data_IF_969098374387
#
_entry.id   IF_969098374387
#
_cell.length_a   1.000
_cell.length_b   1.000
_cell.length_c   1.000
_cell.angle_alpha   90.00
_cell.angle_beta   90.00
_cell.angle_gamma   90.00
#
_symmetry.space_group_name_H-M   'P 1'
#
loop_
_entity.id
_entity.type
_entity.pdbx_description
1 polymer ?
#
# COMPACT_ATOMS: atom_id res chain seq x y z
N UNK A 1 28.47 -5.60 16.47
CA UNK A 1 28.01 -6.75 17.98
C UNK A 1 28.63 -7.41 17.56
N UNK A 2 29.39 -8.10 16.82
CA UNK A 2 30.09 -9.24 16.36
C UNK A 2 31.23 -8.61 16.99
N UNK A 3 31.84 -7.49 16.54
CA UNK A 3 33.12 -6.63 17.04
C UNK A 3 33.29 -6.79 18.58
N UNK A 4 32.29 -6.31 19.08
CA UNK A 4 32.50 -6.34 20.97
C UNK A 4 32.40 -8.28 21.58
N UNK A 5 32.16 -9.06 20.52
CA UNK A 5 32.78 -10.66 20.78
C UNK A 5 34.19 -10.63 20.67
N UNK A 6 34.78 -10.37 19.61
CA UNK A 6 35.58 -10.42 18.90
C UNK A 6 36.74 -8.97 19.88
N UNK A 7 36.39 -8.19 20.53
CA UNK A 7 37.22 -7.66 21.24
C UNK A 7 37.57 -8.20 22.53
N UNK A 8 36.66 -8.81 22.72
CA UNK A 8 36.59 -9.33 24.82
C UNK A 8 37.45 -11.07 24.67
N UNK A 9 37.74 -11.40 23.05
CA UNK A 9 38.45 -13.04 23.31
C UNK A 9 39.89 -12.93 23.47
N UNK A 10 40.38 -13.78 24.12
CA UNK A 10 41.74 -14.04 24.29
C UNK A 10 42.43 -15.15 23.32
N UNK A 11 43.55 -15.00 23.15
CA UNK A 11 44.13 -15.97 21.98
C UNK A 11 44.01 -17.35 22.20
N UNK A 12 43.25 -17.61 23.47
CA UNK A 12 43.01 -18.99 23.25
C UNK A 12 41.70 -19.34 23.08
N UNK A 13 41.14 -18.50 22.64
CA UNK A 13 39.42 -18.48 22.21
C UNK A 13 38.63 -18.81 23.41
N UNK A 14 39.22 -18.26 24.67
CA UNK A 14 38.67 -18.15 26.20
C UNK A 14 38.26 -16.95 26.26
N UNK A 15 36.85 -16.66 26.65
CA UNK A 15 36.02 -15.55 26.93
C UNK A 15 36.09 -14.95 28.45
N UNK A 16 36.90 -13.73 28.80
CA UNK A 16 36.46 -13.49 30.73
C UNK A 16 35.36 -12.81 30.80
N UNK A 17 34.80 -13.72 31.40
CA UNK A 17 32.91 -13.04 31.89
C UNK A 17 32.89 -11.36 32.96
N UNK A 18 34.14 -11.34 33.34
CA UNK A 18 34.47 -10.41 34.25
C UNK A 18 34.90 -9.33 33.23
N UNK A 19 35.18 -9.18 32.10
CA UNK A 19 35.77 -8.23 31.36
C UNK A 19 34.37 -7.68 30.36
N UNK A 20 33.33 -8.41 30.60
CA UNK A 20 31.77 -7.77 29.91
C UNK A 20 31.08 -6.59 30.88
N UNK A 21 31.63 -6.86 32.35
CA UNK A 21 30.77 -5.97 33.49
C UNK A 21 30.65 -4.61 32.29
N UNK A 22 29.50 -3.78 32.97
CA UNK A 22 28.26 -3.90 33.41
C UNK A 22 27.48 -4.55 32.85
N UNK A 23 27.71 -4.88 30.91
CA UNK A 23 26.23 -5.39 30.69
C UNK A 23 26.14 -7.15 31.04
N UNK A 24 27.10 -7.60 31.62
CA UNK A 24 26.96 -8.84 32.01
C UNK A 24 27.35 -9.40 33.44
N UNK A 25 26.28 -9.86 34.03
CA UNK A 25 26.62 -10.06 35.41
C UNK A 25 26.73 -11.61 35.34
N UNK A 26 27.30 -12.44 36.47
CA UNK A 26 27.26 -13.48 36.42
C UNK A 26 27.53 -14.27 37.75
N UNK A 27 26.12 -15.09 38.20
CA UNK A 27 26.65 -15.86 40.24
C UNK A 27 27.06 -17.37 40.09
N UNK A 28 28.55 -17.75 40.30
CA UNK A 28 28.43 -19.08 40.79
C UNK A 28 27.80 -20.05 41.32
N UNK A 29 26.95 -21.01 41.34
CA UNK A 29 26.48 -21.67 42.52
C UNK A 29 27.27 -23.11 42.68
N UNK A 30 28.57 -23.00 43.64
CA UNK A 30 29.72 -23.80 43.47
C UNK A 30 29.08 -25.16 43.98
N UNK A 31 27.95 -25.22 44.64
CA UNK A 31 27.24 -26.42 44.99
C UNK A 31 26.66 -27.12 43.94
N UNK A 32 26.10 -26.68 43.43
CA UNK A 32 25.17 -27.15 42.44
C UNK A 32 25.95 -27.34 40.84
N UNK A 33 27.13 -26.21 40.58
CA UNK A 33 27.74 -26.09 39.65
C UNK A 33 27.21 -25.38 38.47
N UNK A 34 26.32 -24.59 38.67
CA UNK A 34 25.51 -23.73 38.18
C UNK A 34 26.31 -22.53 37.96
N UNK A 35 26.12 -21.72 36.65
CA UNK A 35 26.24 -20.53 36.40
C UNK A 35 25.32 -19.66 35.51
N UNK A 36 24.98 -18.77 36.46
CA UNK A 36 23.99 -17.88 36.51
C UNK A 36 24.89 -16.29 35.64
N UNK A 37 23.59 -16.51 34.43
CA UNK A 37 24.15 -15.42 33.56
C UNK A 37 23.17 -14.22 33.48
N UNK A 38 23.57 -13.00 33.92
CA UNK A 38 22.21 -11.75 33.76
C UNK A 38 22.79 -11.19 32.78
N UNK A 39 22.47 -11.27 31.36
CA UNK A 39 22.62 -10.25 30.59
C UNK A 39 21.63 -8.82 29.92
N UNK A 40 22.16 -7.65 29.65
CA UNK A 40 20.75 -6.74 29.57
C UNK A 40 20.65 -6.93 28.26
N UNK A 41 19.07 -6.63 28.40
CA UNK A 41 18.72 -6.84 27.29
C UNK A 41 18.80 -6.45 26.36
N UNK A 42 19.53 -5.19 26.26
CA UNK A 42 19.72 -4.33 25.22
C UNK A 42 21.36 -4.82 24.25
N UNK A 43 22.09 -5.72 25.05
CA UNK A 43 23.12 -6.59 24.61
C UNK A 43 22.79 -7.85 23.38
N UNK A 44 21.41 -8.16 23.19
CA UNK A 44 20.23 -9.33 22.13
C UNK A 44 20.81 -8.00 20.74
N UNK A 45 20.46 -8.96 20.11
CA UNK A 45 20.54 -8.02 18.64
C UNK A 45 18.98 -8.18 18.45
N UNK A 46 19.21 -6.90 17.97
CA UNK A 46 17.80 -6.26 17.82
C UNK A 46 17.05 -7.49 16.44
N UNK A 47 16.08 -7.32 16.69
CA UNK A 47 15.03 -8.14 16.03
C UNK A 47 13.78 -7.42 15.16
N UNK A 48 13.79 -7.01 14.26
CA UNK A 48 12.94 -6.88 13.21
C UNK A 48 11.96 -7.27 13.00
N UNK A 49 10.75 -6.81 13.62
CA UNK A 49 9.50 -7.39 13.39
C UNK A 49 8.51 -6.18 12.01
N UNK A 50 8.29 -7.06 11.18
CA UNK A 50 7.48 -6.38 9.52
C UNK A 50 6.50 -6.99 9.36
N UNK A 51 5.32 -6.17 9.01
CA UNK A 51 4.27 -6.95 8.06
C UNK A 51 4.26 -8.09 7.38
N UNK A 52 4.19 -8.99 7.38
CA UNK A 52 5.10 -10.09 6.17
C UNK A 52 3.97 -9.42 4.52
N UNK A 53 2.78 -8.94 4.87
CA UNK A 53 1.96 -8.51 3.83
C UNK A 53 2.50 -7.18 3.35
N UNK A 54 3.23 -6.62 3.45
CA UNK A 54 3.96 -5.24 2.35
C UNK A 54 4.84 -6.35 1.73
N UNK A 55 4.62 -6.07 0.69
CA UNK A 55 5.31 -6.19 -0.51
C UNK A 55 5.80 -4.89 -1.12
N UNK A 56 7.37 -5.21 -0.47
CA UNK A 56 8.55 -3.78 -0.70
C UNK A 56 8.77 -3.92 -2.49
N UNK A 57 8.68 -5.41 -3.18
CA UNK A 57 9.25 -5.38 -4.35
C UNK A 57 8.13 -4.64 -5.48
N UNK A 58 8.83 -3.75 -6.08
CA UNK A 58 7.74 -3.42 -7.30
C UNK A 58 6.97 -4.52 -8.18
N UNK A 59 8.09 -4.99 -8.32
CA UNK A 59 7.61 -6.08 -9.45
C UNK A 59 6.79 -7.49 -8.61
N UNK A 60 5.67 -7.43 -9.11
CA UNK A 60 4.93 -8.72 -8.47
C UNK A 60 5.34 -10.40 -9.22
N UNK A 61 5.20 -10.81 -8.33
CA UNK A 61 6.38 -11.98 -8.19
C UNK A 61 5.78 -13.22 -9.42
N UNK A 62 4.68 -13.19 -9.79
CA UNK A 62 3.47 -13.82 -10.55
C UNK A 62 3.02 -13.59 -11.16
N UNK A 63 2.96 -12.86 -12.34
CA UNK A 63 2.06 -11.66 -12.38
C UNK A 63 2.05 -12.32 -13.96
N UNK A 64 0.60 -13.83 -14.15
CA UNK A 64 0.67 -13.22 -15.79
C UNK A 64 -0.02 -12.31 -16.54
N UNK A 65 0.35 -12.13 -17.30
CA UNK A 65 -0.35 -11.23 -18.55
C UNK A 65 -1.40 -12.38 -19.40
N UNK A 66 -1.88 -12.28 -19.71
CA UNK A 66 -2.72 -12.61 -20.69
C UNK A 66 -2.23 -12.04 -22.33
N UNK A 67 -2.14 -12.40 -22.97
CA UNK A 67 -1.28 -12.83 -24.13
C UNK A 67 -2.35 -12.77 -25.82
N UNK A 68 -3.32 -13.37 -25.06
CA UNK A 68 -4.73 -14.07 -25.91
C UNK A 68 -5.59 -12.22 -26.36
N UNK A 69 -5.80 -12.69 -27.35
CA UNK A 69 -7.08 -11.87 -28.09
C UNK A 69 -7.79 -12.16 -27.43
N UNK A 70 -8.78 -10.96 -26.77
CA UNK A 70 -9.95 -10.96 -26.00
C UNK A 70 -11.04 -9.49 -26.77
N UNK A 71 -11.78 -9.54 -27.01
CA UNK A 71 -13.06 -8.45 -26.98
C UNK A 71 -14.24 -8.58 -25.54
N UNK A 72 -14.84 -7.63 -25.58
CA UNK A 72 -16.24 -7.64 -24.87
C UNK A 72 -17.12 -6.56 -25.65
N UNK A 73 -18.31 -6.76 -25.29
CA UNK A 73 -19.45 -6.05 -25.46
C UNK A 73 -20.22 -5.68 -24.14
N UNK A 74 -20.39 -4.92 -23.76
CA UNK A 74 -21.40 -5.06 -22.35
C UNK A 74 -22.55 -3.38 -23.12
N UNK A 75 -23.86 -4.17 -22.59
CA UNK A 75 -24.76 -2.78 -22.54
C UNK A 75 -25.71 -3.41 -21.41
N UNK A 76 -26.68 -1.92 -21.05
CA UNK A 76 -27.73 -1.82 -20.78
C UNK A 76 -28.98 -1.38 -21.20
N UNK A 77 -29.88 -1.66 -21.15
CA UNK A 77 -31.45 -1.14 -21.70
C UNK A 77 -32.09 -0.70 -20.25
N UNK A 78 -31.93 0.75 -20.62
CA UNK A 78 -33.61 1.02 -19.61
C UNK A 78 -34.11 1.98 -20.48
N UNK A 79 -35.55 1.99 -19.92
CA UNK A 79 -36.92 2.62 -20.49
C UNK A 79 -37.71 2.73 -19.08
N UNK A 80 -37.93 4.47 -19.21
CA UNK A 80 -39.07 4.93 -18.07
C UNK A 80 -40.40 5.39 -18.10
N UNK A 81 -41.12 4.20 -17.72
CA UNK A 81 -42.34 4.48 -18.36
C UNK A 81 -43.55 5.47 -16.72
N UNK A 82 -43.99 6.41 -17.46
CA UNK A 82 -45.46 6.57 -16.72
C UNK A 82 -46.92 6.82 -17.04
N UNK A 83 -47.45 6.83 -15.97
CA UNK A 83 -48.82 6.16 -16.68
C UNK A 83 -49.62 7.25 -17.45
N UNK A 84 -49.35 8.44 -17.09
CA UNK A 84 -49.82 10.03 -17.70
C UNK A 84 -48.93 9.78 -19.49
N UNK A 85 -48.25 9.61 -19.56
CA UNK A 85 -47.40 10.03 -21.12
C UNK A 85 -46.82 7.91 -21.98
N UNK A 86 -46.84 7.37 -20.87
CA UNK A 86 -46.03 6.26 -21.53
C UNK A 86 -44.70 5.75 -20.90
N UNK A 87 -44.27 5.65 -22.52
CA UNK A 87 -42.90 5.52 -22.59
C UNK A 87 -42.24 6.61 -22.59
N UNK A 88 -41.58 7.36 -21.93
CA UNK A 88 -41.13 8.81 -22.07
C UNK A 88 -39.62 9.11 -22.39
N UNK A 89 -38.52 8.23 -22.26
CA UNK A 89 -37.09 8.10 -22.41
C UNK A 89 -37.32 6.44 -22.38
N UNK A 90 -35.47 6.18 -23.01
CA UNK A 90 -35.01 4.82 -23.32
C UNK A 90 -33.08 5.68 -23.67
N UNK A 91 -32.85 4.52 -22.30
CA UNK A 91 -31.47 4.79 -22.10
C UNK A 91 -30.67 3.70 -22.57
N UNK A 92 -29.44 3.81 -23.42
CA UNK A 92 -28.94 2.88 -23.42
C UNK A 92 -27.18 2.74 -23.31
N UNK A 93 -26.74 2.76 -22.29
CA UNK A 93 -25.34 3.11 -21.86
C UNK A 93 -24.27 1.68 -22.49
N UNK A 94 -23.33 1.97 -23.59
CA UNK A 94 -22.94 0.45 -23.44
C UNK A 94 -21.53 0.76 -23.56
N UNK A 95 -20.47 -0.44 -23.45
CA UNK A 95 -19.18 -0.72 -23.43
C UNK A 95 -18.33 -1.53 -24.00
N UNK A 96 -17.43 -1.09 -25.36
CA UNK A 96 -16.82 -1.94 -26.50
C UNK A 96 -15.30 -1.89 -25.59
N UNK A 97 -14.84 -2.90 -25.51
CA UNK A 97 -12.94 -3.41 -24.44
C UNK A 97 -12.54 -4.44 -25.61
N UNK A 98 -11.41 -4.01 -25.77
CA UNK A 98 -10.43 -5.30 -26.64
C UNK A 98 -9.08 -5.17 -25.84
N UNK A 99 -8.73 -6.84 -25.56
CA UNK A 99 -7.56 -6.72 -25.38
C UNK A 99 -6.54 -7.14 -26.63
N UNK A 100 -5.46 -6.65 -26.68
CA UNK A 100 -4.24 -6.97 -27.62
C UNK A 100 -2.80 -7.23 -26.66
N UNK A 101 -2.02 -8.21 -26.29
CA UNK A 101 -1.05 -8.67 -25.57
C UNK A 101 -1.12 -7.31 -24.26
N UNK A 102 -0.77 -6.33 -24.92
CA UNK A 102 -0.19 -5.57 -23.35
C UNK A 102 -1.04 -4.35 -23.88
N UNK A 103 -2.05 -4.20 -24.43
CA UNK A 103 -2.68 -3.11 -25.14
C UNK A 103 -4.09 -3.63 -24.72
N UNK A 104 -4.88 -2.39 -24.16
CA UNK A 104 -6.41 -2.80 -24.01
C UNK A 104 -6.89 -1.01 -24.61
N UNK A 105 -7.66 -1.64 -25.54
CA UNK A 105 -8.70 -0.20 -26.26
C UNK A 105 -10.12 -0.41 -25.31
N UNK A 106 -10.44 0.65 -25.04
CA UNK A 106 -11.99 0.90 -24.69
C UNK A 106 -13.11 1.63 -24.70
N UNK A 107 -14.39 1.70 -25.16
CA UNK A 107 -14.99 3.06 -25.79
C UNK A 107 -16.67 2.84 -24.92
N UNK A 108 -16.90 4.11 -24.69
CA UNK A 108 -18.31 4.13 -23.67
C UNK A 108 -19.08 5.01 -24.72
N UNK A 109 -20.20 4.58 -24.95
CA UNK A 109 -21.08 4.89 -25.18
C UNK A 109 -22.44 5.07 -24.61
N UNK A 110 -23.22 6.62 -24.81
CA UNK A 110 -24.82 5.87 -24.25
C UNK A 110 -25.71 6.24 -25.67
N UNK A 111 -26.52 6.05 -25.83
CA UNK A 111 -27.74 5.97 -27.02
C UNK A 111 -28.78 6.56 -25.78
N UNK A 112 -29.61 8.32 -26.26
CA UNK A 112 -30.83 8.41 -25.28
C UNK A 112 -31.85 8.77 -26.23
N UNK A 113 -32.74 8.53 -26.23
CA UNK A 113 -34.18 8.87 -26.78
C UNK A 113 -35.10 9.30 -25.87
N UNK A 114 -36.00 10.86 -25.88
CA UNK A 114 -36.72 11.01 -25.37
C UNK A 114 -37.86 11.34 -26.34
N UNK A 115 -38.57 12.23 -26.09
CA UNK A 115 -39.88 12.89 -27.01
C UNK A 115 -39.32 13.89 -27.61
N UNK A 116 -38.04 14.25 -27.21
CA UNK A 116 -37.73 15.84 -27.80
C UNK A 116 -36.54 15.34 -28.86
N UNK A 117 -35.74 14.27 -28.30
CA UNK A 117 -34.09 14.23 -28.40
C UNK A 117 -33.66 13.48 -28.67
N UNK A 118 -32.66 12.56 -29.36
CA UNK A 118 -32.33 11.13 -30.12
C UNK A 118 -30.73 11.32 -30.11
N UNK A 119 -29.84 11.20 -28.94
CA UNK A 119 -28.90 11.81 -29.07
C UNK A 119 -27.83 10.24 -28.62
N UNK A 120 -27.03 10.13 -29.26
CA UNK A 120 -25.43 9.35 -29.24
C UNK A 120 -24.24 10.11 -28.72
N UNK A 121 -24.30 9.56 -27.49
CA UNK A 121 -23.19 10.73 -26.92
C UNK A 121 -21.65 9.08 -26.45
N UNK A 122 -20.92 9.44 -27.06
CA UNK A 122 -19.40 9.40 -26.94
C UNK A 122 -18.55 9.37 -25.50
N UNK A 123 -18.44 8.48 -24.85
CA UNK A 123 -17.79 9.18 -23.39
C UNK A 123 -16.38 9.31 -23.54
N UNK A 124 -15.76 7.90 -23.04
CA UNK A 124 -14.23 8.01 -23.25
C UNK A 124 -13.74 6.58 -23.97
N UNK A 125 -12.54 7.00 -25.05
CA UNK A 125 -12.28 6.18 -25.54
C UNK A 125 -10.79 6.09 -25.29
N UNK A 126 -10.15 4.61 -24.92
CA UNK A 126 -8.71 5.77 -24.34
C UNK A 126 -8.47 3.43 -25.55
N UNK A 127 -6.84 3.92 -25.47
CA UNK A 127 -6.28 2.91 -25.40
C UNK A 127 -5.04 3.13 -24.37
N UNK A 128 -4.83 1.86 -23.73
CA UNK A 128 -3.93 1.92 -22.21
C UNK A 128 -2.98 0.43 -22.58
N UNK A 129 -1.65 0.76 -22.06
CA UNK A 129 -0.66 -0.29 -22.13
C UNK A 129 -0.17 0.09 -20.28
N UNK A 130 -0.03 -0.83 -19.64
CA UNK A 130 0.25 -1.31 -18.41
C UNK A 130 1.29 -1.96 -18.67
N UNK A 131 2.84 -1.07 -17.12
CA UNK A 131 3.74 -1.95 -16.88
C UNK A 131 3.47 -2.32 -15.62
N UNK A 132 3.39 -3.42 -15.04
CA UNK A 132 3.14 -3.98 -13.69
C UNK A 132 4.61 -3.79 -13.19
N UNK A 133 5.27 -4.28 -13.82
CA UNK A 133 7.00 -4.36 -13.43
C UNK A 133 7.69 -3.61 -13.07
N UNK A 134 6.98 -2.22 -13.74
CA UNK A 134 7.69 -0.83 -13.33
C UNK A 134 6.69 0.27 -13.22
N UNK A 135 5.58 -0.40 -12.36
CA UNK A 135 4.04 0.34 -11.92
C UNK A 135 3.89 1.35 -12.70
N UNK A 136 3.94 1.55 -14.51
CA UNK A 136 3.96 3.03 -15.09
C UNK A 136 2.55 1.95 -15.93
N UNK A 137 1.97 3.39 -16.12
CA UNK A 137 1.06 2.95 -17.60
C UNK A 137 1.22 4.25 -18.64
N UNK A 138 0.63 3.86 -19.96
CA UNK A 138 0.79 4.91 -21.09
C UNK A 138 -0.75 4.64 -21.49
N UNK A 139 -1.34 6.03 -21.68
CA UNK A 139 -2.50 6.32 -22.26
C UNK A 139 -2.66 6.98 -23.44
N UNK A 140 -3.58 6.58 -24.33
CA UNK A 140 -3.86 7.27 -25.72
C UNK A 140 -5.04 7.13 -25.47
N UNK A 141 -5.88 8.68 -26.43
CA UNK A 141 -6.96 8.92 -26.22
C UNK A 141 -7.41 10.05 -25.00
N UNK A 142 -8.72 9.15 -24.61
CA UNK A 142 -9.54 10.08 -23.56
C UNK A 142 -8.68 9.69 -21.83
N UNK A 143 -8.54 10.77 -20.70
CA UNK A 143 -7.87 10.25 -19.86
C UNK A 143 -8.09 10.95 -18.77
N UNK A 144 -7.92 11.08 -17.82
CA UNK A 144 -8.27 11.86 -16.50
C UNK A 144 -6.71 12.21 -15.96
N UNK A 145 -6.30 13.59 -16.05
CA UNK A 145 -5.66 13.87 -15.14
C UNK A 145 -5.63 14.09 -13.64
N UNK A 146 -4.93 13.41 -12.78
CA UNK A 146 -4.82 13.75 -11.61
C UNK A 146 -5.12 14.98 -10.81
N UNK A 147 -6.00 15.51 -9.66
CA UNK A 147 -5.69 16.46 -9.47
C UNK A 147 -4.53 16.58 -8.33
N UNK A 148 -4.17 17.59 -8.15
CA UNK A 148 -2.95 17.92 -6.79
C UNK A 148 -3.17 19.06 -6.41
N UNK A 149 -2.29 19.47 -5.46
CA UNK A 149 -2.42 20.87 -4.60
C UNK A 149 -2.21 21.80 -5.20
N UNK A 150 -1.34 21.90 -6.35
CA UNK A 150 -0.92 22.97 -7.86
C UNK A 150 -1.72 22.84 -8.80
N UNK A 151 -2.11 21.71 -9.01
CA UNK A 151 -3.08 21.74 -10.27
C UNK A 151 -4.10 20.99 -10.36
N UNK A 152 -5.31 21.13 -10.62
CA UNK A 152 -6.53 21.08 -11.01
C UNK A 152 -6.63 19.64 -11.78
N UNK A 153 -7.39 18.58 -11.61
CA UNK A 153 -7.23 17.52 -12.27
C UNK A 153 -8.32 17.74 -13.47
N UNK A 154 -8.39 17.42 -14.66
CA UNK A 154 -9.67 17.06 -15.78
C UNK A 154 -9.07 16.57 -16.45
N UNK A 155 -10.51 16.26 -17.24
CA UNK A 155 -10.82 15.34 -18.74
C UNK A 155 -10.05 15.76 -19.78
N UNK A 156 -8.90 15.20 -20.48
CA UNK A 156 -8.58 15.26 -21.55
C UNK A 156 -8.36 14.35 -22.70
N UNK A 157 -8.02 14.62 -24.45
CA UNK A 157 -7.67 14.00 -24.86
C UNK A 157 -6.45 14.26 -25.92
N UNK A 158 -5.54 12.52 -25.80
CA UNK A 158 -4.44 12.91 -25.97
C UNK A 158 -3.71 11.77 -25.43
N UNK A 159 -2.56 12.19 -24.67
CA UNK A 159 -0.92 11.46 -24.06
C UNK A 159 -0.97 11.31 -22.65
N UNK A 160 -1.19 10.50 -21.65
CA UNK A 160 -1.05 10.09 -20.87
C UNK A 160 0.36 9.71 -20.32
N UNK A 161 1.38 9.41 -19.88
CA UNK A 161 2.36 8.59 -19.04
C UNK A 161 2.48 8.90 -17.88
N UNK A 162 3.05 7.79 -16.84
CA UNK A 162 2.97 8.41 -15.61
C UNK A 162 2.87 7.12 -14.18
N UNK A 163 3.45 6.74 -13.33
CA UNK A 163 3.95 6.17 -12.32
C UNK A 163 1.88 5.53 -11.74
N UNK A 164 1.89 4.62 -11.92
CA UNK A 164 0.34 3.80 -11.33
C UNK A 164 0.82 2.55 -9.96
N UNK A 165 0.72 3.23 -9.16
CA UNK A 165 0.86 2.24 -7.93
C UNK A 165 -0.19 1.11 -7.68
N UNK A 166 -1.37 1.15 -8.24
CA UNK A 166 -2.60 0.72 -8.08
C UNK A 166 -2.33 -0.68 -9.10
N UNK A 167 -1.58 -0.52 -9.51
CA UNK A 167 -1.23 -1.94 -10.89
C UNK A 167 -0.53 -3.25 -9.53
N UNK A 168 0.35 -3.28 -8.66
CA UNK A 168 0.25 -4.05 -7.68
C UNK A 168 -0.63 -3.59 -6.05
N UNK A 169 -1.49 -4.55 -6.45
CA UNK A 169 -2.23 -4.34 -5.17
C UNK A 169 -1.81 -4.47 -3.69
N UNK A 170 -0.50 -5.04 -3.50
CA UNK A 170 0.35 -5.68 -2.56
C UNK A 170 1.31 -4.23 -2.04
N UNK A 171 1.33 -3.62 -3.53
CA UNK A 171 2.52 -2.76 -3.15
C UNK A 171 2.23 -1.20 -2.64
N UNK A 172 3.07 -1.27 -1.76
CA UNK A 172 2.44 0.23 -0.34
C UNK A 172 3.82 1.04 -0.90
N UNK A 173 3.27 2.02 -1.50
CA UNK A 173 3.79 3.16 -1.77
C UNK A 173 4.29 4.56 -0.66
N UNK A 174 3.74 3.97 0.29
CA UNK A 174 3.53 5.36 1.24
C UNK A 174 5.06 4.38 2.79
N UNK A 175 5.27 5.27 3.61
CA UNK A 175 6.54 4.64 4.60
C UNK A 175 5.54 3.94 6.17
N UNK A 176 5.49 3.19 6.13
CA UNK A 176 5.04 2.36 7.26
C UNK A 176 5.54 3.15 8.47
N UNK A 177 4.69 2.90 9.89
CA UNK A 177 4.91 3.27 11.07
C UNK A 177 6.64 2.49 11.56
N UNK A 178 7.58 3.09 11.97
CA UNK A 178 8.63 2.77 12.44
C UNK A 178 8.83 2.83 14.11
N UNK A 179 8.52 1.80 14.82
CA UNK A 179 9.04 2.23 16.44
C UNK A 179 9.84 1.44 17.11
N UNK A 180 10.92 1.92 17.41
CA UNK A 180 12.38 0.95 18.13
C UNK A 180 11.53 0.95 19.81
N UNK A 181 11.93 0.02 20.51
CA UNK A 181 11.72 -0.09 21.65
C UNK A 181 12.50 -1.71 22.40
N UNK A 182 12.95 -1.44 23.49
CA UNK A 182 13.57 -2.71 24.48
C UNK A 182 12.49 -3.12 25.37
N UNK A 183 12.37 -4.86 24.99
CA UNK A 183 12.07 -5.63 25.75
C UNK A 183 12.74 -6.35 26.78
N UNK A 184 12.23 -5.83 27.99
CA UNK A 184 13.11 -6.66 29.43
C UNK A 184 12.56 -7.99 29.76
N UNK A 185 11.38 -8.31 29.80
CA UNK A 185 11.52 -9.56 29.88
C UNK A 185 10.28 -10.44 28.72
N UNK A 186 10.24 -11.61 28.34
CA UNK A 186 9.30 -12.14 27.78
C UNK A 186 8.37 -11.34 27.89
N UNK A 187 7.29 -10.63 26.94
CA UNK A 187 6.47 -9.99 26.75
C UNK A 187 5.20 -10.31 25.49
N UNK A 188 4.15 -10.52 25.71
CA UNK A 188 2.88 -10.35 24.43
C UNK A 188 2.36 -8.76 23.90
N UNK A 189 2.92 -8.66 22.72
CA UNK A 189 2.52 -7.41 22.11
C UNK A 189 1.53 -7.39 21.53
N UNK A 190 0.30 -6.60 21.62
CA UNK A 190 -0.97 -6.55 20.72
C UNK A 190 -0.84 -5.56 20.14
N UNK A 191 -1.29 -5.21 18.71
CA UNK A 191 -1.71 -3.89 18.39
C UNK A 191 -3.25 -3.95 18.10
N UNK A 192 -3.74 -2.82 18.29
CA UNK A 192 -5.08 -2.15 18.15
C UNK A 192 -5.09 -1.29 17.19
N UNK A 193 -5.80 -1.14 16.83
CA UNK A 193 -6.53 0.18 15.27
C UNK A 193 -7.77 0.28 15.84
N UNK A 194 -7.98 1.37 15.90
CA UNK A 194 -9.66 1.70 16.43
C UNK A 194 -10.46 0.95 17.29
N UNK A 195 -9.74 0.30 18.38
CA UNK A 195 -10.16 -0.55 19.44
C UNK A 195 -10.49 -2.55 18.75
N UNK A 196 -10.25 -2.29 17.27
CA UNK A 196 -9.83 -3.52 17.38
C UNK A 196 -8.57 -3.98 17.00
N UNK A 197 -8.40 -5.72 17.05
CA UNK A 197 -7.08 -6.36 16.99
C UNK A 197 -6.89 -7.19 15.71
N UNK A 198 -5.61 -6.14 15.19
CA UNK A 198 -4.73 -6.06 14.35
C UNK A 198 -3.90 -7.15 13.52
N UNK A 199 -2.70 -7.73 15.15
CA UNK A 199 -2.10 -8.58 15.38
C UNK A 199 -1.54 -8.81 16.68
N UNK A 200 -0.98 -9.64 16.97
CA UNK A 200 -0.49 -10.06 18.13
C UNK A 200 0.81 -10.82 17.73
N UNK A 201 1.83 -10.64 18.75
CA UNK A 201 3.49 -11.42 18.63
C UNK A 201 3.66 -11.46 20.40
N UNK A 202 4.56 -13.15 19.99
CA UNK A 202 5.65 -13.11 21.83
C UNK A 202 6.89 -12.65 21.52
N UNK A 203 7.19 -11.94 22.23
CA UNK A 203 8.50 -10.55 22.39
C UNK A 203 9.23 -11.38 23.30
N UNK A 204 10.67 -11.81 23.21
CA UNK A 204 11.86 -12.14 23.47
C UNK A 204 12.05 -10.99 24.13
N UNK A 205 13.55 -11.31 25.39
CA UNK A 205 14.13 -10.16 25.53
C UNK A 205 14.49 -9.76 25.41
N UNK A 206 15.14 -8.43 24.41
CA UNK A 206 16.03 -7.61 23.55
C UNK A 206 15.64 -6.47 23.08
N UNK A 207 16.25 -5.52 22.06
CA UNK A 207 15.62 -4.63 21.40
C UNK A 207 14.98 -4.97 20.20
N UNK A 208 13.86 -4.00 20.13
CA UNK A 208 12.49 -4.97 18.97
C UNK A 208 12.31 -3.71 18.16
N UNK A 209 12.57 -3.84 16.97
CA UNK A 209 12.07 -3.02 15.76
C UNK A 209 10.64 -2.77 14.98
N UNK A 210 9.78 -2.43 15.21
CA UNK A 210 8.43 -2.56 14.50
C UNK A 210 8.74 -1.46 13.52
N UNK A 211 8.63 -2.39 12.31
CA UNK A 211 8.44 -1.70 10.47
C UNK A 211 7.54 -1.82 9.92
N UNK A 212 7.31 -0.89 9.34
CA UNK A 212 6.24 -1.00 8.26
C UNK A 212 4.69 -1.12 9.00
N UNK A 213 4.53 -0.85 10.02
CA UNK A 213 3.61 -0.95 10.69
C UNK A 213 2.31 -0.37 9.59
N UNK A 214 1.23 -0.82 8.96
CA UNK A 214 0.07 -0.44 8.55
C UNK A 214 -0.85 -0.30 9.16
N UNK A 215 -1.45 1.20 9.60
CA UNK A 215 -2.65 1.60 10.20
C UNK A 215 -3.54 1.92 9.33
N UNK A 216 -4.94 1.11 9.16
CA UNK A 216 -5.60 1.16 8.33
C UNK A 216 -6.66 2.41 9.12
N UNK A 217 -6.74 3.20 8.23
CA UNK A 217 -8.60 3.96 8.58
C UNK A 217 -8.25 5.31 9.21
N UNK A 218 -7.14 5.76 9.54
CA UNK A 218 -6.67 7.62 10.04
C UNK A 218 -7.53 7.42 11.30
N UNK A 219 -7.91 6.13 12.46
CA UNK A 219 -7.70 6.34 13.84
C UNK A 219 -6.76 6.00 14.63
N UNK A 220 -7.10 5.88 15.96
CA UNK A 220 -6.09 6.30 16.68
C UNK A 220 -5.79 4.40 16.78
N UNK A 221 -4.46 4.07 16.60
CA UNK A 221 -3.59 3.18 17.34
C UNK A 221 -2.81 2.34 18.03
N UNK A 222 -2.64 1.33 18.96
CA UNK A 222 -1.91 1.53 20.04
C UNK A 222 -1.41 0.28 20.31
N UNK A 223 0.03 0.09 20.53
CA UNK A 223 0.79 -0.98 21.16
C UNK A 223 0.38 -1.48 22.83
N UNK A 224 -0.10 -2.33 23.07
CA UNK A 224 -0.21 -3.14 24.21
C UNK A 224 0.99 -3.74 24.11
N UNK A 225 1.90 -4.07 25.66
CA UNK A 225 2.63 -4.43 25.91
C UNK A 225 2.68 -4.90 26.83
N UNK A 226 2.22 -6.16 26.69
CA UNK A 226 1.99 -6.88 28.30
C UNK A 226 3.37 -8.18 28.89
N UNK A 227 3.89 -7.88 29.75
CA UNK A 227 4.51 -8.76 30.98
C UNK A 227 4.47 -10.06 31.11
N UNK A 228 5.36 -11.27 31.38
CA UNK A 228 4.96 -12.43 31.92
C UNK A 228 4.48 -12.21 33.39
N UNK A 229 4.68 -10.53 33.88
CA UNK A 229 3.84 -10.45 35.61
C UNK A 229 2.64 -9.92 35.49
N UNK A 230 1.79 -9.69 33.88
CA UNK A 230 1.02 -9.26 33.73
C UNK A 230 1.13 -7.46 33.85
N UNK A 231 2.07 -7.16 33.70
CA UNK A 231 2.09 -5.48 34.08
C UNK A 231 2.40 -5.05 31.89
N UNK A 232 1.06 -4.17 32.44
CA UNK A 232 0.71 -3.56 30.83
C UNK A 232 1.47 -2.24 30.49
N UNK A 233 2.17 -2.10 29.13
CA UNK A 233 3.03 -0.75 28.93
C UNK A 233 1.95 -0.48 27.58
N UNK A 234 1.28 0.40 27.80
CA UNK A 234 0.36 0.90 26.17
C UNK A 234 1.12 2.05 25.74
N UNK A 235 1.44 2.24 24.32
CA UNK A 235 2.03 2.66 23.76
C UNK A 235 1.05 3.20 22.24
N UNK A 236 0.61 4.62 22.41
CA UNK A 236 -0.28 5.40 21.98
C UNK A 236 0.85 5.84 20.48
N UNK A 237 0.00 4.80 19.04
CA UNK A 237 0.62 5.48 17.95
C UNK A 237 0.02 6.55 17.32
N UNK A 238 0.38 7.38 16.85
CA UNK A 238 0.13 8.63 16.24
C UNK A 238 -0.32 8.49 15.10
N UNK A 239 -1.86 8.42 14.63
CA UNK A 239 -2.41 8.48 13.51
C UNK A 239 -2.07 9.08 12.54
N UNK A 240 -0.84 8.66 11.42
CA UNK A 240 -0.34 9.42 10.74
C UNK A 240 -1.10 9.60 9.58
N UNK A 241 -2.44 10.51 9.44
CA UNK A 241 -2.96 11.42 8.59
C UNK A 241 -2.16 11.57 7.77
N UNK A 242 -0.93 12.26 8.05
CA UNK A 242 -0.66 13.58 6.57
C UNK A 242 0.43 12.52 6.12
N UNK A 243 0.70 10.90 5.90
CA UNK A 243 1.76 10.12 5.29
C UNK A 243 0.94 9.71 4.40
N UNK A 244 -0.32 9.51 4.10
CA UNK A 244 -0.54 8.89 2.91
C UNK A 244 -0.21 9.89 1.33
N UNK A 245 0.51 11.45 1.86
CA UNK A 245 0.59 12.17 0.61
C UNK A 245 2.37 11.68 0.18
N UNK A 246 3.26 11.54 1.79
CA UNK A 246 4.40 11.21 1.22
C UNK A 246 4.86 9.99 1.00
N UNK A 247 6.18 9.60 -0.08
CA UNK A 247 6.57 8.42 -0.71
C UNK A 247 7.61 7.82 0.24
N UNK A 248 7.32 6.05 -0.25
CA UNK A 248 8.69 5.95 0.35
C UNK A 248 10.34 6.55 -0.07
N UNK A 249 11.27 6.62 0.97
CA UNK A 249 12.48 6.92 0.13
C UNK A 249 12.84 5.90 -1.29
N UNK A 250 13.80 6.62 -2.08
CA UNK A 250 13.43 6.08 -3.69
C UNK A 250 12.19 5.99 -4.07
N UNK A 251 11.47 6.17 -4.12
CA UNK A 251 10.09 6.51 -4.95
C UNK A 251 9.53 7.87 -5.59
N UNK A 252 9.58 7.73 -6.96
CA UNK A 252 9.09 8.87 -7.95
C UNK A 252 7.43 8.54 -7.82
N UNK A 253 6.78 9.52 -7.81
CA UNK A 253 4.81 9.79 -8.75
C UNK A 253 5.30 10.80 -9.47
N UNK A 254 5.17 10.61 -10.94
CA UNK A 254 5.06 11.36 -12.08
C UNK A 254 3.83 11.20 -12.60
N UNK A 255 3.22 12.41 -13.38
CA UNK A 255 1.94 12.35 -14.44
C UNK A 255 2.83 12.95 -15.81
N UNK A 256 3.02 12.77 -16.74
CA UNK A 256 3.45 14.03 -18.19
C UNK A 256 2.06 13.48 -19.05
N UNK A 257 1.18 14.67 -18.80
CA UNK A 257 0.33 14.55 -19.43
C UNK A 257 0.31 15.83 -20.88
N UNK A 258 -0.11 15.33 -22.28
CA UNK A 258 0.04 16.41 -23.00
C UNK A 258 -1.22 16.17 -24.08
N UNK A 259 -2.26 17.40 -24.62
CA UNK A 259 -3.37 16.97 -25.40
C UNK A 259 -4.51 18.35 -25.00
N UNK A 260 -5.45 18.14 -25.30
CA UNK A 260 -6.42 18.81 -25.72
C UNK A 260 -7.41 18.70 -23.73
N UNK A 261 -7.71 19.62 -23.42
CA UNK A 261 -9.13 19.70 -22.19
C UNK A 261 -10.63 19.20 -23.37
N UNK A 262 -10.74 18.09 -22.56
CA UNK A 262 -12.40 18.01 -23.18
C UNK A 262 -13.41 18.55 -22.31
N UNK A 263 -14.24 18.87 -22.99
CA UNK A 263 -15.51 20.00 -22.63
C UNK A 263 -16.44 19.19 -22.71
N UNK A 264 -17.64 19.54 -22.36
CA UNK A 264 -18.98 18.94 -22.36
C UNK A 264 -18.95 17.63 -22.31
N UNK A 265 -18.38 16.98 -21.69
CA UNK A 265 -18.54 15.37 -21.58
C UNK A 265 -19.66 14.82 -21.36
N UNK A 266 -19.99 13.89 -22.16
CA UNK A 266 -21.14 13.25 -22.27
C UNK A 266 -22.52 14.23 -22.79
N UNK A 267 -21.82 15.83 -22.99
CA UNK A 267 -23.49 16.56 -24.08
C UNK A 267 -23.23 16.42 -25.51
N UNK A 268 -21.28 16.32 -25.31
CA UNK A 268 -20.92 16.64 -26.97
C UNK A 268 -19.29 15.40 -27.47
N UNK A 269 -19.56 15.01 -28.86
CA UNK A 269 -19.30 14.02 -28.80
C UNK A 269 -17.35 14.31 -28.94
N UNK A 270 -17.19 15.10 -29.88
CA UNK A 270 -15.52 15.36 -29.43
C UNK A 270 -15.14 16.96 -29.25
N UNK A 271 -15.90 17.32 -27.92
CA UNK A 271 -15.61 18.71 -27.86
C UNK A 271 -13.87 18.95 -27.00
N UNK A 272 -12.81 19.34 -27.97
CA UNK A 272 -11.75 19.27 -27.21
C UNK A 272 -10.97 20.99 -27.54
N UNK A 273 -10.57 21.38 -26.64
CA UNK A 273 -9.90 22.63 -26.58
C UNK A 273 -8.42 22.76 -26.09
#
# INVERSE_FOLDING_TARGET
RKEFWKEHQRSDKLISLRSMAPELRFTIDHNNGILKLFIDPKCFSTRTISNPNTNRTIAPRNTVSPRAFSAFFNYRFQADYTEDNGFDSYSMPMEVGSNWEKWFASSNFTFEKNDYHSDFNRHMTSLVRDDPSRLRRLTFGDFRAPSTRLLNGGLYGGISWGSRFILNRKFRPYPGLKLDTVIETPTHATLYSNGNLIREWDLLPGPVTFSDIELYGGGNAELVLQDAFGREKRLDLPALLGHQELLRTGLHEYSYNFGFARKDFGMENNSYD
#
